data_IF_297831709650
#
_entry.id   IF_297831709650
#
_cell.length_a   1.000
_cell.length_b   1.000
_cell.length_c   1.000
_cell.angle_alpha   90.00
_cell.angle_beta   90.00
_cell.angle_gamma   90.00
#
_symmetry.space_group_name_H-M   'P 1'
#
loop_
_entity.id
_entity.type
_entity.pdbx_description
1 polymer ?
#
# COMPACT_ATOMS: atom_id res chain seq x y z
N UNK A 1 -7.65 24.98 14.62
CA UNK A 1 -7.69 25.20 13.30
C UNK A 1 -6.45 24.42 12.47
N UNK A 2 -6.39 23.60 13.06
CA UNK A 2 -5.35 22.71 12.75
C UNK A 2 -5.28 21.79 11.22
N UNK A 3 -4.54 22.35 10.09
CA UNK A 3 -3.96 21.69 8.83
C UNK A 3 -3.57 20.59 9.37
N UNK A 4 -4.46 19.58 8.87
CA UNK A 4 -3.76 17.87 8.56
C UNK A 4 -2.69 17.82 7.74
N UNK A 5 -1.51 17.99 7.76
CA UNK A 5 -0.31 17.60 7.13
C UNK A 5 -0.59 15.85 7.02
N UNK A 6 -1.55 15.58 6.50
CA UNK A 6 -1.47 14.10 5.86
C UNK A 6 0.21 14.37 5.21
N UNK A 7 0.94 14.24 5.57
CA UNK A 7 1.95 13.55 4.79
C UNK A 7 2.14 12.35 3.95
N UNK A 8 1.05 12.25 2.40
CA UNK A 8 1.51 11.83 1.14
C UNK A 8 2.91 11.73 1.62
N UNK A 9 3.17 9.93 1.23
CA UNK A 9 4.96 9.71 0.96
C UNK A 9 5.41 10.28 -0.71
N UNK A 10 4.81 11.10 -0.54
CA UNK A 10 5.18 12.05 -2.39
C UNK A 10 5.04 13.33 -1.68
N UNK A 11 6.24 13.91 -1.70
CA UNK A 11 6.21 15.33 -1.65
C UNK A 11 6.77 15.74 -3.37
N UNK A 12 6.13 17.04 -3.61
CA UNK A 12 6.09 17.67 -4.55
C UNK A 12 7.31 17.52 -5.71
N UNK A 13 6.16 17.54 -6.91
CA UNK A 13 6.30 18.61 -8.15
C UNK A 13 5.54 19.09 -9.02
N UNK A 14 5.32 20.45 -9.22
CA UNK A 14 4.62 21.31 -9.51
C UNK A 14 4.87 21.00 -10.93
N UNK A 15 3.45 21.70 -12.01
CA UNK A 15 3.50 21.43 -13.78
C UNK A 15 4.60 22.37 -14.01
N UNK A 16 4.55 21.97 -15.60
CA UNK A 16 3.77 22.64 -16.60
C UNK A 16 3.96 21.89 -18.35
N UNK A 17 2.96 21.93 -18.90
CA UNK A 17 2.81 21.17 -19.95
C UNK A 17 3.83 21.47 -21.32
N UNK A 18 4.10 20.59 -22.19
CA UNK A 18 4.24 20.30 -23.57
C UNK A 18 3.84 18.72 -24.26
N UNK A 19 2.97 18.62 -25.45
CA UNK A 19 2.74 18.16 -26.42
C UNK A 19 3.29 17.36 -26.83
N UNK A 20 3.41 15.88 -26.82
CA UNK A 20 4.17 15.26 -27.83
C UNK A 20 4.31 13.78 -27.71
N UNK A 21 3.66 13.14 -28.52
CA UNK A 21 4.09 11.97 -29.35
C UNK A 21 3.86 10.62 -28.04
N UNK A 22 2.68 9.72 -28.12
CA UNK A 22 2.47 8.56 -27.84
C UNK A 22 3.26 7.40 -28.03
N UNK A 23 3.89 6.50 -27.68
CA UNK A 23 4.59 5.13 -27.17
C UNK A 23 3.54 4.06 -26.73
N UNK A 24 3.23 3.03 -27.12
CA UNK A 24 2.33 2.56 -26.61
C UNK A 24 3.63 1.41 -25.70
N UNK A 25 2.71 1.32 -24.20
CA UNK A 25 3.26 -0.06 -23.41
C UNK A 25 1.87 -0.53 -22.91
N UNK A 26 1.56 -2.05 -23.95
CA UNK A 26 0.92 -3.17 -23.17
C UNK A 26 1.07 -3.38 -21.80
N UNK A 27 0.47 -3.04 -21.36
CA UNK A 27 0.59 -3.51 -19.95
C UNK A 27 -1.33 -3.93 -18.79
N UNK A 28 -1.27 -5.16 -18.96
CA UNK A 28 -2.85 -5.24 -18.90
C UNK A 28 -3.84 -4.40 -18.05
N UNK A 29 -4.30 -3.71 -18.63
CA UNK A 29 -6.05 -2.53 -18.16
C UNK A 29 -6.86 -3.92 -17.08
N UNK A 30 -6.57 -4.45 -16.00
CA UNK A 30 -7.20 -4.52 -15.08
C UNK A 30 -8.20 -3.95 -14.85
N UNK A 31 -9.50 -3.58 -15.52
CA UNK A 31 -11.37 -3.19 -15.35
C UNK A 31 -10.99 -3.26 -13.49
N UNK A 32 -11.39 -2.22 -13.33
CA UNK A 32 -12.61 -1.44 -11.70
C UNK A 32 -13.91 -2.19 -11.36
N UNK A 33 -14.29 -2.71 -10.36
CA UNK A 33 -14.11 -3.95 -9.46
C UNK A 33 -14.19 -4.78 -9.87
N UNK A 34 -14.05 -6.16 -9.57
CA UNK A 34 -14.79 -7.12 -9.48
C UNK A 34 -15.06 -6.98 -7.68
N UNK A 35 -17.02 -7.15 -7.87
CA UNK A 35 -16.86 -6.77 -6.37
C UNK A 35 -16.26 -7.65 -5.00
N UNK A 36 -15.12 -7.02 -4.33
CA UNK A 36 -14.87 -7.77 -2.91
C UNK A 36 -15.78 -8.29 -2.10
N UNK A 37 -15.39 -9.53 -2.17
CA UNK A 37 -16.04 -10.79 -1.27
C UNK A 37 -16.04 -10.09 -0.02
N UNK A 38 -16.98 -10.77 0.89
CA UNK A 38 -16.87 -10.44 2.35
C UNK A 38 -15.41 -11.00 3.25
N UNK A 39 -14.79 -10.22 3.58
CA UNK A 39 -13.50 -10.57 4.86
C UNK A 39 -13.38 -11.73 5.49
N UNK A 40 -12.95 -12.59 5.99
CA UNK A 40 -12.28 -13.17 6.99
C UNK A 40 -11.51 -12.92 7.82
N UNK A 41 -11.55 -13.46 9.21
CA UNK A 41 -10.41 -13.31 9.70
C UNK A 41 -9.16 -13.91 9.04
N UNK A 42 -8.10 -13.94 9.43
CA UNK A 42 -6.90 -14.73 9.35
C UNK A 42 -6.44 -14.68 7.56
N UNK A 43 -7.27 -13.66 6.65
CA UNK A 43 -6.80 -12.89 4.91
C UNK A 43 -5.55 -12.74 4.97
N UNK A 44 -5.07 -11.74 6.31
CA UNK A 44 -3.61 -11.69 6.35
C UNK A 44 -2.29 -12.24 6.86
N UNK A 45 -2.53 -13.59 7.23
CA UNK A 45 -1.94 -14.70 8.23
C UNK A 45 -0.49 -15.32 7.14
N UNK A 46 -0.86 -15.07 5.83
CA UNK A 46 0.67 -14.95 4.64
C UNK A 46 1.54 -14.04 4.92
N UNK A 47 1.14 -12.80 6.23
CA UNK A 47 2.21 -11.77 7.05
C UNK A 47 3.06 -12.37 8.08
N UNK A 48 2.29 -13.26 8.78
CA UNK A 48 3.01 -13.41 10.22
C UNK A 48 4.30 -13.82 9.95
N UNK A 49 5.58 -13.29 10.81
CA UNK A 49 6.72 -13.58 10.94
C UNK A 49 7.37 -12.61 10.76
N UNK A 50 8.64 -12.69 10.09
CA UNK A 50 9.89 -11.94 9.64
C UNK A 50 9.81 -12.20 8.53
N UNK A 51 10.38 -10.87 7.67
CA UNK A 51 10.61 -10.49 6.42
C UNK A 51 11.61 -9.09 5.85
N UNK A 52 12.25 -9.56 4.73
CA UNK A 52 12.86 -8.36 3.71
C UNK A 52 12.40 -7.91 2.96
N UNK A 53 12.72 -6.96 2.29
CA UNK A 53 11.88 -6.44 1.10
C UNK A 53 12.72 -4.84 0.44
N UNK A 54 12.31 -5.23 -0.91
CA UNK A 54 13.29 -4.79 -1.72
C UNK A 54 12.21 -3.75 -1.93
N UNK A 55 12.57 -2.03 -1.78
CA UNK A 55 11.55 -1.32 -1.95
C UNK A 55 11.99 -0.61 -3.40
N UNK A 56 11.01 -0.20 -4.21
CA UNK A 56 11.22 0.73 -5.61
C UNK A 56 9.88 2.03 -5.08
N UNK A 57 10.42 3.19 -5.27
CA UNK A 57 9.56 4.39 -4.97
C UNK A 57 10.05 4.95 -6.42
N UNK A 58 8.73 5.81 -6.82
CA UNK A 58 8.76 6.72 -7.54
C UNK A 58 9.24 8.00 -6.80
N UNK A 59 10.11 9.11 -7.48
CA UNK A 59 10.38 10.35 -6.97
C UNK A 59 10.82 11.49 -7.77
N UNK A 60 10.40 10.98 -9.61
CA UNK A 60 10.38 12.28 -10.25
C UNK A 60 9.60 11.31 -11.40
N UNK A 61 8.91 11.99 -12.23
CA UNK A 61 8.80 10.79 -14.13
C UNK A 61 9.44 10.33 -14.08
N UNK A 62 9.38 8.90 -14.74
CA UNK A 62 10.26 7.45 -14.54
C UNK A 62 11.51 7.25 -13.98
N UNK A 63 11.66 7.46 -12.97
CA UNK A 63 12.89 8.21 -12.13
C UNK A 63 12.32 6.95 -10.77
N UNK A 64 12.80 6.04 -10.28
CA UNK A 64 12.76 4.96 -9.25
C UNK A 64 14.15 5.11 -8.41
N UNK A 65 14.07 5.41 -6.88
CA UNK A 65 14.67 5.25 -5.71
C UNK A 65 14.75 3.70 -5.39
N UNK A 66 15.63 2.90 -5.02
CA UNK A 66 15.50 1.40 -4.60
C UNK A 66 16.29 1.39 -3.29
N UNK A 67 15.21 0.80 -2.42
CA UNK A 67 16.42 0.34 -1.08
C UNK A 67 15.36 -0.62 -0.28
N UNK A 68 16.16 -0.72 0.35
CA UNK A 68 16.01 -2.10 1.03
C UNK A 68 15.83 -1.62 2.89
N UNK A 69 14.60 -2.55 2.79
CA UNK A 69 13.72 -2.77 4.34
C UNK A 69 13.91 -3.98 5.24
N UNK A 70 13.03 -3.61 5.91
CA UNK A 70 12.57 -5.05 6.89
C UNK A 70 11.19 -4.93 7.53
N UNK A 71 10.81 -6.16 7.86
CA UNK A 71 9.16 -6.40 8.80
C UNK A 71 9.33 -7.21 9.90
N UNK A 72 8.08 -6.92 10.54
CA UNK A 72 8.05 -8.09 11.23
C UNK A 72 6.55 -8.10 11.46
N UNK A 73 5.80 -8.93 11.47
CA UNK A 73 4.22 -8.86 11.23
C UNK A 73 3.85 -10.10 12.48
N UNK A 74 2.50 -9.40 13.01
CA UNK A 74 2.33 -10.78 13.83
C UNK A 74 0.52 -10.32 13.87
N UNK A 75 -0.17 -11.63 13.48
CA UNK A 75 -1.63 -11.71 13.37
C UNK A 75 -2.13 -11.37 14.58
N UNK A 76 -3.17 -11.13 15.34
CA UNK A 76 -3.54 -10.89 16.80
C UNK A 76 -5.13 -11.26 16.58
N UNK A 77 -5.58 -11.57 17.91
CA UNK A 77 -6.94 -11.75 17.84
C UNK A 77 -7.98 -12.71 17.21
N UNK A 78 -7.29 -14.09 16.75
CA UNK A 78 -8.01 -15.10 16.52
C UNK A 78 -7.52 -14.46 14.49
N UNK A 79 -6.69 -13.76 14.38
CA UNK A 79 -6.97 -13.35 12.50
C UNK A 79 -7.46 -12.15 12.10
N UNK A 80 -8.37 -11.85 13.44
CA UNK A 80 -9.01 -9.99 12.98
C UNK A 80 -8.31 -8.68 12.73
N UNK A 81 -6.96 -9.05 13.53
CA UNK A 81 -6.07 -7.84 13.51
C UNK A 81 -4.64 -8.31 12.76
N UNK A 82 -4.18 -7.80 11.97
CA UNK A 82 -2.78 -8.10 11.56
C UNK A 82 -1.93 -6.79 11.81
N UNK A 83 -0.66 -6.72 12.44
CA UNK A 83 0.34 -5.87 12.96
C UNK A 83 1.53 -5.71 12.27
N UNK A 84 1.82 -4.60 11.73
CA UNK A 84 3.52 -4.97 10.79
C UNK A 84 4.07 -3.99 11.92
N UNK A 85 5.29 -4.38 12.11
CA UNK A 85 5.92 -3.42 12.00
C UNK A 85 6.82 -2.67 10.72
N UNK A 86 7.30 -2.22 10.31
CA UNK A 86 8.07 -1.81 8.85
C UNK A 86 9.09 -0.70 9.54
N UNK A 87 10.47 -1.07 8.77
CA UNK A 87 12.08 -0.68 9.30
C UNK A 87 12.95 -0.50 8.17
N UNK A 88 13.35 0.85 8.28
CA UNK A 88 14.33 0.74 6.97
C UNK A 88 15.48 2.00 7.03
N UNK A 89 16.36 0.77 8.25
CA UNK A 89 17.72 1.15 9.15
C UNK A 89 18.40 2.44 8.20
N UNK A 90 18.67 2.27 6.92
CA UNK A 90 19.60 3.18 6.47
C UNK A 90 19.12 4.26 5.87
N UNK A 91 17.41 4.59 6.75
CA UNK A 91 16.97 5.90 6.40
C UNK A 91 16.55 6.17 7.70
N UNK A 92 17.06 5.94 8.34
CA UNK A 92 16.40 5.98 9.91
C UNK A 92 15.25 5.93 9.66
N UNK A 93 13.90 4.90 9.97
CA UNK A 93 12.96 5.19 9.36
C UNK A 93 11.97 4.10 9.58
N UNK A 94 11.15 4.02 10.94
CA UNK A 94 10.12 2.80 10.97
C UNK A 94 8.49 3.23 10.96
N UNK A 95 7.53 2.61 10.36
CA UNK A 95 6.20 2.59 10.93
C UNK A 95 5.57 1.52 11.15
N UNK A 96 4.24 1.77 11.48
CA UNK A 96 3.11 0.39 11.76
C UNK A 96 1.92 0.33 10.58
N UNK A 97 1.96 -0.84 10.16
CA UNK A 97 0.98 -1.08 8.75
C UNK A 97 -0.30 -1.89 10.43
N UNK A 98 -1.44 -1.23 10.23
CA UNK A 98 -2.30 -2.03 11.44
C UNK A 98 -3.96 -2.22 10.14
N UNK A 99 -4.02 -3.52 10.01
CA UNK A 99 -5.07 -4.09 9.44
C UNK A 99 -5.93 -4.37 10.44
N UNK A 100 -7.42 -3.98 10.43
CA UNK A 100 -8.88 -4.72 11.34
C UNK A 100 -9.92 -4.94 10.32
N UNK A 101 -10.36 -6.00 10.79
CA UNK A 101 -11.63 -6.63 9.95
C UNK A 101 -12.64 -6.26 10.95
N UNK A 102 -13.49 -5.19 10.42
CA UNK A 102 -14.83 -5.19 10.98
C UNK A 102 -15.53 -6.64 10.59
N UNK A 103 -15.94 -7.47 11.43
CA UNK A 103 -16.41 -8.17 11.74
C UNK A 103 -17.85 -8.80 11.41
N UNK A 104 -18.95 -7.38 11.77
CA UNK A 104 -20.10 -7.37 11.35
C UNK A 104 -20.38 -6.78 9.88
N UNK A 105 -19.47 -5.53 9.45
CA UNK A 105 -19.31 -5.31 8.23
C UNK A 105 -18.74 -6.17 6.94
N UNK A 106 -17.79 -7.08 7.65
CA UNK A 106 -17.14 -7.93 6.70
C UNK A 106 -16.23 -7.34 5.83
N UNK A 107 -15.46 -6.23 6.15
CA UNK A 107 -14.91 -5.22 5.66
C UNK A 107 -13.56 -4.64 6.30
N UNK A 108 -12.14 -4.87 5.50
CA UNK A 108 -10.29 -4.71 5.95
C UNK A 108 -10.58 -3.33 6.26
N UNK A 109 -9.47 -3.02 7.37
CA UNK A 109 -9.11 -1.58 7.26
C UNK A 109 -8.08 -1.54 7.35
N UNK A 110 -7.13 -0.87 6.27
CA UNK A 110 -5.46 -0.73 6.74
C UNK A 110 -5.22 0.41 6.71
N UNK A 111 -4.56 1.15 8.16
CA UNK A 111 -3.95 2.05 8.46
C UNK A 111 -2.44 1.97 8.82
N UNK A 112 -2.42 3.11 8.44
CA UNK A 112 -1.02 3.50 9.02
C UNK A 112 -0.47 4.37 10.11
N UNK A 113 0.91 4.56 10.69
CA UNK A 113 1.71 5.16 11.26
C UNK A 113 2.98 5.50 10.83
N UNK A 114 3.65 6.73 11.31
CA UNK A 114 4.87 6.69 11.23
C UNK A 114 5.57 7.15 12.83
N UNK A 115 6.65 6.51 12.67
CA UNK A 115 7.23 6.20 14.10
C UNK A 115 7.54 7.63 14.85
N UNK A 116 7.64 8.56 13.87
CA UNK A 116 8.18 10.24 13.75
C UNK A 116 6.72 11.39 14.30
N UNK A 117 6.03 10.38 14.02
CA UNK A 117 4.25 11.19 14.35
C UNK A 117 3.76 10.10 15.87
N UNK A 118 4.21 9.57 15.35
CA UNK A 118 2.78 8.45 16.42
C UNK A 118 1.59 8.55 16.46
N UNK A 119 0.83 9.27 15.31
CA UNK A 119 -0.52 9.23 14.71
C UNK A 119 -1.22 8.04 14.41
N UNK A 120 -2.19 7.76 14.40
CA UNK A 120 -2.82 6.65 13.76
C UNK A 120 -3.41 7.55 12.58
N UNK A 121 -3.65 7.28 11.31
CA UNK A 121 -3.92 8.40 10.62
C UNK A 121 -5.34 7.69 10.39
N UNK A 122 -6.35 8.61 9.81
CA UNK A 122 -7.69 7.62 9.91
C UNK A 122 -8.48 8.99 8.78
N UNK A 123 -9.30 8.46 7.62
CA UNK A 123 -9.49 7.03 8.11
C UNK A 123 -8.44 6.07 7.67
N UNK A 124 -8.72 4.88 7.62
CA UNK A 124 -8.08 3.62 6.81
C UNK A 124 -8.69 3.40 5.50
N UNK A 125 -7.46 3.02 4.58
CA UNK A 125 -8.00 2.34 3.51
C UNK A 125 -8.55 1.13 3.48
N UNK A 126 -10.13 1.21 2.93
CA UNK A 126 -11.10 -0.08 2.80
C UNK A 126 -10.42 -0.84 1.72
N UNK A 127 -10.71 -2.37 2.32
CA UNK A 127 -10.77 -3.24 0.95
C UNK A 127 -11.31 -5.12 1.83
N UNK A 128 -10.53 -5.66 0.84
CA UNK A 128 -10.27 -6.76 1.03
C UNK A 128 -9.76 -7.70 0.02
N UNK A 129 -10.18 -9.35 0.33
CA UNK A 129 -9.26 -9.92 -1.26
C UNK A 129 -10.35 -10.75 -2.10
N UNK A 130 -9.61 -10.74 -3.52
CA UNK A 130 -10.30 -11.01 -4.40
C UNK A 130 -9.24 -12.17 -5.05
N UNK A 131 -9.76 -13.33 -5.16
CA UNK A 131 -8.91 -14.69 -5.54
C UNK A 131 -7.60 -15.03 -4.92
N UNK A 132 -7.65 -14.55 -3.70
CA UNK A 132 -6.01 -14.50 -3.13
C UNK A 132 -5.60 -12.80 -2.52
N UNK A 133 -5.83 -12.28 -3.23
CA UNK A 133 -5.24 -11.08 -3.89
C UNK A 133 -5.83 -9.54 -2.82
N UNK A 134 -5.04 -9.11 -2.43
CA UNK A 134 -5.72 -8.43 -1.45
C UNK A 134 -6.41 -6.77 -1.95
N UNK A 135 -6.89 -6.56 -2.20
CA UNK A 135 -6.96 -5.07 -2.89
C UNK A 135 -7.73 -3.90 -1.82
N UNK A 136 -7.13 -2.82 -1.45
CA UNK A 136 -7.53 -1.79 -1.13
C UNK A 136 -7.61 -0.66 -1.73
N UNK A 137 -8.47 0.32 -1.37
CA UNK A 137 -8.71 1.54 -2.23
C UNK A 137 -8.85 2.69 -0.92
N UNK A 138 -8.72 4.20 -1.25
CA UNK A 138 -9.14 5.14 -0.88
C UNK A 138 -8.98 6.20 -1.51
N UNK A 139 -9.95 7.29 -1.36
CA UNK A 139 -10.35 8.69 -1.88
C UNK A 139 -9.30 10.00 -1.12
N UNK A 140 -8.35 10.34 -1.52
CA UNK A 140 -7.09 10.94 -1.20
C UNK A 140 -6.93 12.31 -2.23
N UNK A 141 -6.23 13.40 -1.47
CA UNK A 141 -6.19 14.62 -2.34
C UNK A 141 -4.90 14.99 -2.02
N UNK A 142 -3.81 15.33 -3.52
CA UNK A 142 -2.86 15.48 -4.10
C UNK A 142 -3.15 16.86 -4.40
N UNK A 143 -2.29 17.97 -2.88
CA UNK A 143 -2.95 18.86 -3.11
C UNK A 143 -4.69 19.23 -3.26
N UNK A 144 -4.85 20.28 -4.15
CA UNK A 144 -6.26 20.43 -4.48
C UNK A 144 -6.78 19.20 -5.51
N UNK A 145 -5.95 18.62 -5.55
CA UNK A 145 -6.63 17.55 -6.88
C UNK A 145 -6.99 16.00 -6.42
N UNK A 146 -8.31 15.82 -6.34
CA UNK A 146 -8.94 14.76 -5.90
C UNK A 146 -7.93 13.27 -6.23
N UNK A 147 -7.34 12.43 -6.20
CA UNK A 147 -7.04 11.06 -6.26
C UNK A 147 -7.88 10.10 -5.54
N UNK A 148 -7.52 8.71 -6.52
CA UNK A 148 -7.85 7.42 -5.64
C UNK A 148 -6.13 6.78 -5.58
N UNK A 149 -6.17 6.64 -4.59
CA UNK A 149 -5.26 5.39 -3.86
C UNK A 149 -5.71 4.10 -3.85
N UNK A 150 -4.63 3.28 -4.46
CA UNK A 150 -5.04 1.51 -4.54
C UNK A 150 -3.47 1.15 -3.73
N UNK A 151 -3.80 0.42 -2.59
CA UNK A 151 -3.22 -0.62 -2.22
C UNK A 151 -3.34 -1.90 -3.06
N UNK A 152 -1.99 -2.70 -3.20
CA UNK A 152 -2.49 -4.48 -3.85
C UNK A 152 -1.59 -4.77 -3.22
N UNK A 153 -1.85 -5.90 -2.44
CA UNK A 153 -1.29 -7.23 -2.23
C UNK A 153 -1.29 -8.23 -3.09
N UNK A 154 -0.67 -9.29 -4.02
CA UNK A 154 -0.39 -9.90 -4.98
C UNK A 154 0.83 -10.92 -4.87
N UNK A 155 0.85 -12.05 -5.59
CA UNK A 155 2.11 -13.00 -5.83
C UNK A 155 2.35 -13.56 -4.67
N UNK A 156 1.19 -13.91 -3.99
CA UNK A 156 1.76 -13.83 -2.26
C UNK A 156 1.89 -16.00 -2.73
N UNK A 157 2.78 -16.40 -2.06
CA UNK A 157 3.44 -17.78 -1.69
C UNK A 157 3.78 -17.29 0.07
N UNK A 158 3.91 -18.93 0.80
CA UNK A 158 4.81 -19.08 1.59
C UNK A 158 5.94 -17.97 2.15
N UNK A 159 6.47 -18.12 0.91
CA UNK A 159 7.88 -17.14 1.04
C UNK A 159 7.96 -15.95 0.67
N UNK A 160 7.08 -15.36 -0.20
CA UNK A 160 7.09 -14.03 -0.90
C UNK A 160 6.04 -13.62 -0.98
N UNK A 161 5.88 -12.07 -1.04
CA UNK A 161 4.67 -11.60 -1.72
C UNK A 161 4.52 -10.21 -2.08
N UNK A 162 4.04 -9.86 -2.78
CA UNK A 162 4.69 -8.36 -3.47
C UNK A 162 3.29 -7.55 -2.79
N UNK A 163 3.32 -6.09 -2.43
CA UNK A 163 2.73 -4.99 -2.18
C UNK A 163 3.33 -3.78 -2.81
N UNK A 164 2.34 -3.24 -3.52
CA UNK A 164 2.42 -2.01 -4.51
C UNK A 164 0.90 -0.94 -4.14
N UNK A 165 2.09 -0.04 -4.36
CA UNK A 165 0.96 1.32 -4.58
C UNK A 165 0.47 1.80 -5.86
N UNK A 166 -0.33 2.27 -5.97
CA UNK A 166 -0.86 3.21 -7.48
C UNK A 166 -1.65 4.08 -7.01
N UNK A 167 -1.88 5.31 -8.05
CA UNK A 167 -3.09 6.47 -7.76
C UNK A 167 -3.12 6.49 -9.40
N UNK A 168 -4.81 7.09 -9.50
CA UNK A 168 -5.45 7.52 -10.01
C UNK A 168 -5.81 9.00 -10.11
N UNK A 169 -5.90 9.92 -11.05
CA UNK A 169 -5.90 10.92 -11.52
C UNK A 169 -7.43 11.20 -12.35
N UNK A 170 -7.85 9.99 -12.23
CA UNK A 170 -8.99 10.34 -13.68
C UNK A 170 -9.88 9.70 -13.54
N UNK A 171 -10.21 9.27 -12.08
CA UNK A 171 -11.51 8.22 -11.87
C UNK A 171 -11.59 6.93 -11.91
N UNK A 172 -9.84 6.37 -11.35
CA UNK A 172 -9.79 5.31 -11.68
C UNK A 172 -10.08 4.70 -13.51
N UNK A 173 -9.65 5.55 -13.92
CA UNK A 173 -9.79 4.90 -15.88
C UNK A 173 -8.19 4.76 -15.98
N UNK A 174 -6.99 5.36 -15.36
CA UNK A 174 -5.52 5.20 -15.33
C UNK A 174 -5.24 5.33 -14.29
N UNK A 175 -3.87 3.90 -13.76
CA UNK A 175 -3.12 3.91 -12.92
C UNK A 175 -1.93 3.99 -12.93
N UNK A 176 -1.21 4.88 -12.08
CA UNK A 176 0.39 5.20 -12.17
C UNK A 176 1.05 4.35 -10.79
N UNK A 177 1.49 3.19 -10.98
CA UNK A 177 2.43 2.93 -9.48
C UNK A 177 3.45 3.71 -9.38
N UNK A 178 3.46 4.06 -8.05
CA UNK A 178 4.13 4.91 -7.43
C UNK A 178 5.06 4.34 -5.98
N UNK A 179 5.07 3.01 -5.75
CA UNK A 179 5.91 2.20 -4.72
C UNK A 179 5.15 0.81 -5.02
N UNK A 180 6.61 0.08 -5.19
CA UNK A 180 6.48 -1.68 -4.85
C UNK A 180 7.30 -1.58 -4.14
N UNK A 181 6.98 -3.13 -3.32
CA UNK A 181 7.70 -3.66 -2.16
C UNK A 181 7.50 -4.86 -2.08
N UNK A 182 8.90 -5.48 -2.93
CA UNK A 182 8.85 -7.15 -3.34
C UNK A 182 9.13 -7.73 -1.73
N UNK A 183 8.70 -8.63 -1.08
CA UNK A 183 8.81 -9.04 0.62
C UNK A 183 9.40 -10.58 0.03
N UNK A 184 10.24 -11.05 1.11
CA UNK A 184 11.00 -12.59 0.78
C UNK A 184 10.98 -12.79 2.28
N UNK A 185 10.19 -13.80 2.76
CA UNK A 185 11.06 -14.45 4.03
C UNK A 185 12.45 -14.25 4.44
N UNK A 186 12.52 -13.46 5.78
CA UNK A 186 13.76 -13.67 6.96
C UNK A 186 14.54 -15.08 6.60
N UNK A 187 15.69 -15.31 6.55
CA UNK A 187 15.86 -16.74 6.81
C UNK A 187 16.15 -17.33 8.37
N UNK A 188 15.45 -18.22 8.58
CA UNK A 188 15.54 -18.63 9.94
C UNK A 188 16.86 -18.64 10.74
N UNK A 189 16.70 -17.76 11.94
CA UNK A 189 18.12 -17.73 12.94
C UNK A 189 18.08 -18.87 12.99
#
# INVERSE_FOLDING_TARGET
MNEQRRLLLAGAAALLPTAGAQAASQGGSAATPRRIPPGNPGEFDFLNGEWRITHRRLTAPDTWDTFEGEATCFGILGGVASVEELRIPARNFSGMGLRILDVEARVWSDFWVNAKSGVLTTPGTTGGFIDGAGLFMSDDMDGDTPIIVRGLWDRITPISCRWSQAVSRDGGASWQDNWLMEWTRAPAG
#
